data_IF_295104154362
#
_entry.id   IF_295104154362
#
_cell.length_a   1.000
_cell.length_b   1.000
_cell.length_c   1.000
_cell.angle_alpha   90.00
_cell.angle_beta   90.00
_cell.angle_gamma   90.00
#
_symmetry.space_group_name_H-M   'P 1'
#
loop_
_entity.id
_entity.type
_entity.pdbx_description
1 polymer ?
#
# COMPACT_ATOMS: atom_id res chain seq x y z
N UNK A 1 -11.79 0.72 -8.41
CA UNK A 1 -10.47 -0.33 -7.97
C UNK A 1 -9.69 -1.23 -8.91
N UNK A 2 -10.57 -1.45 -9.84
CA UNK A 2 -10.06 -2.56 -10.78
C UNK A 2 -9.35 -1.53 -11.93
N UNK A 3 -9.55 -0.49 -12.65
CA UNK A 3 -9.29 0.40 -13.39
C UNK A 3 -8.09 0.81 -12.76
N UNK A 4 -7.90 0.70 -11.63
CA UNK A 4 -6.50 1.18 -10.99
C UNK A 4 -5.31 0.37 -10.89
N UNK A 5 -5.48 -0.91 -10.44
CA UNK A 5 -4.42 -1.92 -10.79
C UNK A 5 -4.15 -2.27 -11.89
N UNK A 6 -4.92 -1.93 -13.30
CA UNK A 6 -4.56 -1.69 -14.84
C UNK A 6 -3.28 -0.89 -15.27
N UNK A 7 -4.39 0.70 -14.59
CA UNK A 7 -3.69 1.88 -15.10
C UNK A 7 -2.19 1.72 -14.65
N UNK A 8 -2.06 1.28 -12.75
CA UNK A 8 -0.73 1.46 -12.04
C UNK A 8 0.38 -0.40 -13.25
N UNK A 9 -0.36 -0.93 -13.77
CA UNK A 9 0.40 -2.08 -14.60
C UNK A 9 0.95 -1.48 -15.70
N UNK A 10 0.28 -0.12 -16.34
CA UNK A 10 0.56 0.29 -17.91
C UNK A 10 1.07 1.70 -17.49
N UNK A 11 1.13 1.97 -16.27
CA UNK A 11 2.53 3.36 -16.05
C UNK A 11 3.48 2.58 -15.59
N UNK A 12 3.48 1.59 -14.93
CA UNK A 12 4.77 0.97 -14.68
C UNK A 12 5.63 0.23 -15.31
N UNK A 13 4.94 -0.07 -16.72
CA UNK A 13 5.91 -0.53 -17.51
C UNK A 13 6.19 0.92 -18.68
N UNK A 14 5.61 2.00 -18.71
CA UNK A 14 5.56 2.98 -19.36
C UNK A 14 6.79 3.63 -18.77
N UNK A 15 6.98 3.31 -17.20
CA UNK A 15 7.75 3.69 -16.23
C UNK A 15 9.37 3.04 -16.60
N UNK A 16 9.10 1.90 -16.89
CA UNK A 16 10.82 0.94 -17.43
C UNK A 16 10.83 1.06 -18.67
N UNK A 17 10.03 1.69 -19.99
CA UNK A 17 10.74 1.83 -21.07
C UNK A 17 10.74 3.44 -20.85
N UNK A 18 10.77 4.26 -20.10
CA UNK A 18 11.52 5.28 -19.90
C UNK A 18 13.14 5.09 -19.39
N UNK A 19 13.04 4.06 -18.67
CA UNK A 19 14.83 3.89 -17.76
C UNK A 19 15.37 2.80 -18.81
N UNK A 20 14.53 2.46 -20.02
CA UNK A 20 15.22 1.83 -20.63
C UNK A 20 16.05 2.60 -21.75
N UNK A 21 14.71 3.46 -22.47
CA UNK A 21 15.32 4.64 -23.14
C UNK A 21 16.20 4.70 -22.47
N UNK A 22 16.34 5.74 -21.51
CA UNK A 22 17.36 6.59 -20.91
C UNK A 22 18.91 6.20 -21.12
N UNK A 23 19.02 4.68 -20.68
CA UNK A 23 20.10 3.62 -20.60
C UNK A 23 20.26 3.26 -21.66
N UNK A 24 19.68 2.98 -23.14
CA UNK A 24 19.77 2.78 -24.71
C UNK A 24 20.71 3.90 -24.98
N UNK A 25 20.07 5.72 -24.57
CA UNK A 25 20.39 6.71 -24.98
C UNK A 25 22.28 6.97 -24.60
N UNK A 26 21.81 7.15 -23.34
CA UNK A 26 23.78 6.96 -22.67
C UNK A 26 24.60 6.21 -23.02
N UNK A 27 24.20 5.02 -22.91
CA UNK A 27 25.36 3.62 -23.90
C UNK A 27 25.32 4.14 -25.52
N UNK A 28 24.59 4.72 -26.35
CA UNK A 28 24.74 4.57 -27.83
C UNK A 28 25.24 5.70 -27.90
N UNK A 29 25.25 7.20 -26.86
CA UNK A 29 26.24 8.06 -26.69
C UNK A 29 27.80 7.85 -26.40
N UNK A 30 28.11 6.91 -25.52
CA UNK A 30 29.32 6.49 -25.00
C UNK A 30 29.95 5.73 -26.51
N UNK A 31 29.12 4.67 -26.81
CA UNK A 31 29.69 4.05 -28.30
C UNK A 31 30.00 5.07 -29.57
N UNK A 32 28.84 6.40 -29.63
CA UNK A 32 29.17 7.22 -30.61
C UNK A 32 29.11 6.63 -32.28
N UNK A 33 29.19 6.99 -33.13
CA UNK A 33 29.28 6.64 -33.92
C UNK A 33 30.31 7.25 -35.06
N UNK A 34 30.58 6.14 -35.96
CA UNK A 34 31.72 6.77 -36.94
C UNK A 34 31.23 7.50 -37.97
N UNK A 35 31.47 8.11 -38.54
CA UNK A 35 30.95 9.05 -40.04
C UNK A 35 32.28 9.10 -40.74
N UNK A 36 31.78 9.01 -42.10
CA UNK A 36 33.13 8.92 -43.17
C UNK A 36 32.76 10.45 -43.94
N UNK A 37 33.45 11.01 -43.51
CA UNK A 37 33.21 12.80 -44.10
C UNK A 37 34.14 13.05 -45.52
N UNK A 38 33.35 13.89 -46.36
CA UNK A 38 33.35 14.09 -47.64
C UNK A 38 34.97 13.42 -48.06
N UNK A 39 35.97 13.76 -47.47
CA UNK A 39 37.31 13.15 -47.53
C UNK A 39 37.65 11.95 -47.30
N UNK A 40 36.70 11.36 -46.81
CA UNK A 40 36.79 9.69 -47.06
C UNK A 40 37.43 9.28 -45.60
N UNK A 41 37.49 10.33 -44.37
CA UNK A 41 38.46 10.22 -43.26
C UNK A 41 36.79 9.60 -42.24
N UNK A 42 37.51 8.63 -41.36
CA UNK A 42 36.63 8.41 -40.76
C UNK A 42 36.24 8.97 -39.55
N UNK A 43 35.25 9.47 -38.80
CA UNK A 43 35.78 10.53 -37.81
C UNK A 43 34.90 9.96 -36.43
N UNK A 44 34.79 9.57 -35.36
CA UNK A 44 34.23 9.24 -34.21
C UNK A 44 33.59 10.62 -33.64
N UNK A 45 32.25 10.76 -33.88
CA UNK A 45 31.12 11.54 -33.24
C UNK A 45 30.23 10.87 -32.37
N UNK A 46 30.25 12.01 -31.68
CA UNK A 46 28.92 11.73 -30.14
C UNK A 46 28.05 12.85 -30.17
N UNK A 47 26.53 12.37 -30.46
CA UNK A 47 25.70 13.54 -29.98
C UNK A 47 25.47 14.03 -29.13
N UNK A 48 25.66 15.15 -28.51
CA UNK A 48 25.13 15.24 -27.07
C UNK A 48 23.76 15.20 -26.62
N UNK A 49 22.84 15.69 -27.82
CA UNK A 49 21.13 15.32 -27.09
C UNK A 49 21.14 14.11 -26.73
N UNK A 50 21.95 12.86 -27.08
CA UNK A 50 21.92 11.56 -26.39
C UNK A 50 22.12 11.76 -25.10
N UNK A 51 22.67 12.44 -24.61
CA UNK A 51 23.52 11.97 -23.44
C UNK A 51 22.59 12.92 -22.28
N UNK A 52 22.15 14.33 -23.04
CA UNK A 52 21.13 15.47 -22.24
C UNK A 52 19.48 14.97 -21.87
N UNK A 53 19.74 13.69 -23.02
CA UNK A 53 17.97 13.86 -23.40
C UNK A 53 18.09 12.06 -21.98
N UNK A 54 19.23 11.32 -22.21
CA UNK A 54 19.33 10.16 -21.50
C UNK A 54 19.48 10.86 -19.88
N UNK A 55 20.32 11.75 -19.70
CA UNK A 55 20.74 12.18 -18.22
C UNK A 55 18.75 12.57 -17.84
N UNK A 56 18.35 13.43 -18.43
CA UNK A 56 16.96 14.30 -18.22
C UNK A 56 16.10 13.33 -17.59
N UNK A 57 16.11 12.03 -18.46
CA UNK A 57 15.24 10.39 -18.20
C UNK A 57 15.83 9.93 -17.17
N UNK A 58 16.77 9.81 -16.92
CA UNK A 58 17.23 9.13 -15.20
C UNK A 58 16.65 10.23 -14.27
N UNK A 59 16.88 11.80 -14.64
CA UNK A 59 16.55 12.01 -13.36
C UNK A 59 14.99 12.63 -13.28
N UNK A 60 14.37 12.18 -14.38
CA UNK A 60 12.63 11.72 -14.12
C UNK A 60 12.44 10.77 -13.55
N UNK A 61 13.10 9.34 -13.66
CA UNK A 61 12.78 8.71 -13.33
C UNK A 61 13.36 8.09 -12.21
N UNK A 62 14.40 8.87 -11.33
CA UNK A 62 14.44 8.89 -9.67
C UNK A 62 14.91 10.48 -8.75
N UNK A 63 14.73 11.34 -9.96
CA UNK A 63 15.06 12.38 -9.07
C UNK A 63 14.09 13.97 -8.89
N UNK A 64 12.54 13.02 -9.09
CA UNK A 64 12.04 14.17 -8.11
C UNK A 64 10.19 14.30 -9.74
N UNK A 65 10.26 13.68 -10.62
CA UNK A 65 9.60 13.73 -11.45
C UNK A 65 7.89 14.11 -10.46
N UNK A 66 7.70 13.22 -9.84
CA UNK A 66 7.02 13.31 -8.32
C UNK A 66 6.51 14.96 -7.67
N UNK A 67 7.55 15.94 -7.81
CA UNK A 67 7.68 16.83 -7.29
C UNK A 67 6.78 18.20 -8.08
N UNK A 68 7.52 17.47 -9.80
CA UNK A 68 6.83 18.46 -11.04
C UNK A 68 5.11 17.89 -11.16
N UNK A 69 4.62 16.79 -10.89
CA UNK A 69 3.49 16.63 -11.40
C UNK A 69 2.46 16.83 -9.94
N UNK A 70 2.66 16.76 -8.51
CA UNK A 70 2.19 16.62 -7.66
C UNK A 70 1.13 18.05 -7.49
N UNK A 71 2.06 19.52 -8.07
CA UNK A 71 1.23 20.50 -7.66
C UNK A 71 0.16 20.65 -8.52
N UNK A 72 -0.36 19.92 -9.97
CA UNK A 72 -1.17 19.78 -10.95
C UNK A 72 -2.05 18.47 -10.16
N UNK A 73 -1.67 17.32 -9.77
CA UNK A 73 -2.61 16.52 -8.88
C UNK A 73 -3.33 17.06 -8.01
N UNK A 74 -3.16 18.02 -7.02
CA UNK A 74 -3.33 17.96 -5.65
C UNK A 74 -3.60 19.33 -5.41
N UNK A 75 -4.13 19.75 -4.57
CA UNK A 75 -4.22 21.14 -3.64
C UNK A 75 -3.12 21.39 -2.44
N UNK A 76 -2.66 22.59 -2.36
CA UNK A 76 -2.04 23.02 -1.08
C UNK A 76 -2.35 22.80 0.32
N UNK A 77 -1.87 22.49 0.75
CA UNK A 77 -1.97 21.53 2.48
C UNK A 77 -2.69 23.03 3.22
N UNK A 78 -3.64 22.76 3.78
CA UNK A 78 -4.03 23.65 4.98
C UNK A 78 -3.82 23.53 6.23
N UNK A 79 -4.41 21.95 6.82
CA UNK A 79 -4.55 21.13 8.39
C UNK A 79 -3.68 19.92 8.13
N UNK A 80 -2.38 19.53 7.52
CA UNK A 80 -2.08 18.69 7.34
C UNK A 80 -1.45 18.23 8.51
N UNK A 81 -2.10 17.13 9.21
CA UNK A 81 -1.40 16.16 10.04
C UNK A 81 -0.18 15.19 9.42
N UNK A 82 1.06 14.83 9.89
CA UNK A 82 1.62 13.87 9.27
C UNK A 82 1.29 13.26 9.98
N UNK A 83 1.21 11.64 9.36
CA UNK A 83 0.97 10.98 9.44
C UNK A 83 2.23 9.87 9.87
N UNK A 84 2.37 9.11 10.81
CA UNK A 84 3.26 8.68 11.41
C UNK A 84 3.15 7.75 13.31
N UNK A 85 3.94 6.76 12.87
CA UNK A 85 3.82 5.98 14.38
C UNK A 85 4.61 6.95 15.27
N UNK A 86 4.06 6.68 16.48
CA UNK A 86 4.14 6.99 17.95
C UNK A 86 5.20 6.42 18.65
N UNK A 87 4.99 6.51 20.02
CA UNK A 87 5.45 5.19 20.91
C UNK A 87 4.91 4.34 20.43
N UNK A 88 4.91 2.80 20.40
CA UNK A 88 4.17 2.10 20.12
C UNK A 88 5.25 0.51 20.83
N UNK A 89 4.06 -0.14 21.01
CA UNK A 89 4.55 -1.65 20.90
C UNK A 89 4.86 -3.05 20.80
N UNK A 90 5.16 -4.13 20.75
CA UNK A 90 5.66 -5.13 20.00
C UNK A 90 5.05 -6.20 20.92
N UNK A 91 3.77 -6.71 20.52
CA UNK A 91 3.89 -8.05 21.39
C UNK A 91 3.58 -9.75 20.56
N UNK A 92 3.48 -10.39 21.18
CA UNK A 92 3.45 -12.13 20.35
C UNK A 92 2.03 -12.02 20.24
N UNK A 93 1.55 -12.21 19.00
CA UNK A 93 0.06 -12.85 18.52
C UNK A 93 0.52 -14.07 18.58
N UNK A 94 -0.77 -14.61 17.63
CA UNK A 94 -1.29 -15.88 17.31
C UNK A 94 -0.09 -16.97 16.41
N UNK A 95 0.46 -17.43 16.62
CA UNK A 95 1.28 -18.48 15.84
C UNK A 95 2.97 -17.71 15.49
N UNK A 96 3.08 -16.98 16.78
CA UNK A 96 4.43 -16.08 16.84
C UNK A 96 4.74 -15.24 16.08
N UNK A 97 3.59 -14.73 15.30
CA UNK A 97 3.35 -13.48 15.01
C UNK A 97 3.76 -12.29 15.81
N UNK A 98 4.54 -11.25 15.47
CA UNK A 98 4.68 -10.10 16.25
C UNK A 98 3.74 -8.85 15.66
N UNK A 99 3.04 -8.47 16.39
CA UNK A 99 2.30 -7.38 16.06
C UNK A 99 2.65 -6.20 16.75
N UNK A 100 2.79 -4.98 15.88
CA UNK A 100 3.21 -3.84 16.39
C UNK A 100 1.33 -2.97 16.84
N UNK A 101 1.75 -2.47 17.92
CA UNK A 101 0.26 -1.52 18.59
C UNK A 101 0.82 -0.23 19.16
N UNK A 102 -0.13 0.78 19.37
CA UNK A 102 -0.18 1.86 19.59
C UNK A 102 -0.96 2.09 20.54
N UNK A 103 -1.36 2.38 22.11
CA UNK A 103 -2.50 2.74 22.60
C UNK A 103 -2.29 4.70 22.91
N UNK A 104 -3.68 4.98 22.67
CA UNK A 104 -3.88 6.49 22.49
C UNK A 104 -4.90 6.86 23.36
N UNK A 105 -5.14 8.40 23.88
CA UNK A 105 -5.93 8.61 24.71
C UNK A 105 -6.40 8.33 26.11
N UNK A 106 -7.41 8.65 27.24
CA UNK A 106 -7.43 8.45 28.42
C UNK A 106 -7.39 7.08 28.95
N UNK A 107 -7.03 6.68 29.77
CA UNK A 107 -7.25 5.53 30.12
C UNK A 107 -8.32 4.90 30.56
N UNK A 108 -9.19 5.51 31.21
CA UNK A 108 -10.28 5.32 31.66
C UNK A 108 -11.55 5.64 30.81
N UNK A 109 -10.90 5.94 29.15
CA UNK A 109 -12.14 6.14 28.48
C UNK A 109 -12.90 4.89 27.32
N UNK A 110 -13.50 4.69 26.70
CA UNK A 110 -14.37 3.55 26.08
C UNK A 110 -13.46 2.94 24.95
N UNK A 111 -13.15 2.03 24.92
CA UNK A 111 -12.15 1.32 24.04
C UNK A 111 -12.47 1.10 22.84
N UNK A 112 -11.94 2.27 21.60
CA UNK A 112 -12.07 1.24 20.13
C UNK A 112 -10.56 1.23 19.43
N UNK A 113 -10.90 -0.22 18.92
CA UNK A 113 -9.91 -1.02 18.57
C UNK A 113 -10.27 -0.68 17.04
N UNK A 114 -8.65 -0.23 16.80
CA UNK A 114 -8.58 0.26 14.52
C UNK A 114 -7.94 -0.62 13.89
N UNK A 115 -8.35 -1.18 13.26
CA UNK A 115 -8.03 -2.25 12.00
C UNK A 115 -7.81 -1.60 10.96
N UNK A 116 -6.65 -1.43 10.31
CA UNK A 116 -6.41 -1.35 8.61
C UNK A 116 -7.08 -2.03 7.59
N UNK A 117 -6.61 -1.00 6.40
CA UNK A 117 -6.76 -1.91 5.08
C UNK A 117 -5.71 -2.52 5.03
N UNK A 118 -6.08 -3.24 3.68
CA UNK A 118 -4.79 -4.36 2.90
C UNK A 118 -4.02 -3.19 2.30
N UNK A 119 -2.45 -3.39 2.50
CA UNK A 119 -1.76 -2.63 1.94
C UNK A 119 -1.32 -1.12 2.87
N UNK A 120 -1.78 -1.06 4.11
CA UNK A 120 -1.87 0.22 4.20
C UNK A 120 -1.38 -0.06 5.79
N UNK A 121 -0.92 0.74 6.64
CA UNK A 121 -0.70 0.03 7.74
C UNK A 121 -1.13 0.94 9.21
N UNK A 122 -1.36 0.82 10.27
CA UNK A 122 -1.72 1.78 11.52
C UNK A 122 -1.85 3.22 11.35
N UNK A 123 -0.87 3.85 10.93
CA UNK A 123 -0.89 5.31 10.91
C UNK A 123 -2.15 6.43 9.65
N UNK A 124 -2.46 4.93 8.71
CA UNK A 124 -4.05 5.45 8.44
C UNK A 124 -4.77 6.19 8.90
N UNK A 125 -4.74 5.96 10.43
CA UNK A 125 -5.70 6.52 11.23
C UNK A 125 -5.45 7.65 12.40
N UNK A 126 -4.35 8.58 11.57
CA UNK A 126 -3.54 9.48 11.71
C UNK A 126 -4.88 10.73 12.80
N UNK A 127 -5.81 10.99 11.44
CA UNK A 127 -6.94 11.88 12.02
C UNK A 127 -7.79 11.00 12.90
N UNK A 128 -8.42 10.34 12.43
CA UNK A 128 -8.93 9.75 13.65
C UNK A 128 -8.48 9.51 15.21
N UNK A 129 -6.86 9.44 15.12
CA UNK A 129 -6.52 9.67 16.30
C UNK A 129 -6.69 11.07 17.08
N UNK A 130 -6.54 12.03 16.35
CA UNK A 130 -6.26 13.49 16.86
C UNK A 130 -7.95 13.59 16.74
N UNK A 131 -8.87 13.23 16.11
CA UNK A 131 -10.22 13.50 16.82
C UNK A 131 -11.01 13.31 17.65
N UNK A 132 -10.50 11.70 17.51
CA UNK A 132 -11.31 10.82 18.56
C UNK A 132 -10.54 10.39 19.75
N UNK A 133 -9.23 10.74 19.75
CA UNK A 133 -7.95 10.63 21.19
C UNK A 133 -8.37 11.65 22.62
N UNK A 134 -9.22 12.18 22.43
CA UNK A 134 -9.99 12.71 23.28
C UNK A 134 -10.65 12.18 24.60
N UNK A 135 -11.29 11.74 23.59
CA UNK A 135 -13.37 10.91 24.15
C UNK A 135 -13.10 9.52 23.92
N UNK A 136 -11.72 8.64 23.99
CA UNK A 136 -11.63 7.03 23.59
C UNK A 136 -10.19 6.75 23.79
N UNK A 137 -10.26 5.57 24.19
CA UNK A 137 -9.02 4.78 24.13
C UNK A 137 -8.74 3.84 23.02
N UNK A 138 -7.97 4.29 22.30
CA UNK A 138 -7.56 4.11 20.96
C UNK A 138 -6.34 3.27 21.40
N UNK A 139 -6.67 2.21 20.23
CA UNK A 139 -6.09 0.89 20.33
C UNK A 139 -5.87 0.52 18.52
N UNK A 140 -4.70 1.38 18.17
CA UNK A 140 -3.79 1.04 16.59
C UNK A 140 -3.11 -0.29 16.67
N UNK A 141 -3.29 -1.00 15.53
CA UNK A 141 -2.43 -1.95 15.08
C UNK A 141 -1.96 -2.31 13.99
N UNK A 142 -0.59 -2.61 13.45
CA UNK A 142 -0.28 -3.18 12.10
C UNK A 142 -0.75 -4.83 12.09
N UNK A 143 -1.63 -4.97 10.70
CA UNK A 143 -2.30 -6.37 10.37
C UNK A 143 -0.71 -7.36 9.93
N UNK A 144 -0.27 -8.69 10.66
CA UNK A 144 0.62 -9.17 10.06
C UNK A 144 1.05 -9.20 8.67
N UNK A 145 2.52 -9.01 8.35
CA UNK A 145 2.96 -8.58 7.23
C UNK A 145 2.50 -7.10 6.42
N UNK A 146 2.14 -6.69 7.36
CA UNK A 146 1.83 -5.29 7.13
C UNK A 146 2.79 -4.14 8.06
N UNK A 147 2.95 -2.73 7.76
CA UNK A 147 3.54 -2.04 8.47
C UNK A 147 4.95 -2.54 9.71
N UNK A 148 4.88 -2.34 10.78
CA UNK A 148 6.00 -2.80 11.92
C UNK A 148 5.39 -4.26 12.08
N UNK A 149 4.47 -5.08 11.98
CA UNK A 149 4.45 -6.36 12.15
C UNK A 149 4.78 -7.16 11.08
N UNK A 150 4.74 -8.83 11.70
CA UNK A 150 5.64 -9.68 11.60
C UNK A 150 4.59 -10.47 11.02
N UNK A 151 4.01 -12.05 9.96
CA UNK A 151 3.38 -12.78 10.24
C UNK A 151 3.95 -14.08 10.92
N UNK A 152 3.53 -14.68 11.62
CA UNK A 152 3.55 -15.77 12.73
C UNK A 152 3.77 -16.95 11.49
N UNK A 153 3.58 -18.29 12.10
CA UNK A 153 3.12 -19.61 11.14
C UNK A 153 2.26 -19.66 10.24
N UNK A 154 1.02 -19.16 10.77
CA UNK A 154 0.07 -19.41 10.19
C UNK A 154 -0.28 -18.10 9.22
N UNK A 155 0.92 -17.42 8.40
CA UNK A 155 1.17 -16.52 7.93
C UNK A 155 0.50 -15.50 7.24
N UNK A 156 -0.02 -15.16 6.35
CA UNK A 156 -1.45 -14.07 5.80
C UNK A 156 -2.89 -14.44 5.42
N UNK A 157 -3.73 -13.88 6.17
CA UNK A 157 -5.55 -14.61 5.91
C UNK A 157 -5.84 -14.02 6.59
N UNK A 158 -7.21 -14.42 6.57
CA UNK A 158 -8.29 -13.26 7.09
C UNK A 158 -8.70 -14.19 8.29
N UNK A 159 -8.51 -15.74 8.53
CA UNK A 159 -8.72 -16.35 10.18
C UNK A 159 -7.24 -15.81 10.82
N UNK A 160 -6.46 -15.83 10.13
CA UNK A 160 -4.70 -15.50 10.99
C UNK A 160 -5.17 -14.39 11.73
N UNK A 161 -5.63 -13.31 10.62
CA UNK A 161 -5.82 -11.79 11.42
C UNK A 161 -6.96 -11.74 12.44
N UNK A 162 -8.03 -12.36 12.28
CA UNK A 162 -8.78 -12.74 13.47
C UNK A 162 -8.05 -13.58 14.87
N UNK A 163 -7.67 -13.98 14.32
CA UNK A 163 -6.75 -14.85 15.95
C UNK A 163 -6.25 -13.98 16.30
N UNK A 164 -5.67 -13.07 15.41
CA UNK A 164 -4.15 -11.76 15.90
C UNK A 164 -5.35 -10.69 16.51
N UNK A 165 -6.25 -10.11 15.51
CA UNK A 165 -7.75 -9.57 16.26
C UNK A 165 -7.79 -10.01 18.37
N UNK A 166 -7.83 -11.09 18.12
CA UNK A 166 -8.13 -11.70 19.74
C UNK A 166 -7.60 -11.33 20.23
N UNK A 167 -5.60 -11.21 20.02
CA UNK A 167 -4.51 -11.18 21.13
C UNK A 167 -4.90 -9.76 21.08
N UNK A 168 -4.85 -9.07 20.32
CA UNK A 168 -5.16 -7.49 20.25
C UNK A 168 -6.36 -7.17 21.14
N UNK A 169 -6.88 -7.27 21.59
CA UNK A 169 -8.20 -7.53 21.98
C UNK A 169 -7.75 -8.18 23.58
N UNK A 170 -6.84 -8.85 23.62
CA UNK A 170 -6.55 -9.30 25.03
C UNK A 170 -5.35 -8.38 25.41
N UNK A 171 -4.91 -7.98 24.55
CA UNK A 171 -3.83 -6.69 25.19
C UNK A 171 -4.25 -5.28 25.61
N UNK A 172 -5.45 -5.05 24.95
CA UNK A 172 -6.41 -4.08 25.86
C UNK A 172 -6.60 -3.83 27.03
N UNK A 173 -7.12 -5.23 27.95
CA UNK A 173 -7.27 -5.27 29.18
C UNK A 173 -8.65 -5.08 29.47
N UNK A 174 -9.80 -4.95 28.31
CA UNK A 174 -10.33 -4.48 28.29
C UNK A 174 -11.88 -5.46 28.53
N UNK A 175 -12.92 -5.43 29.43
CA UNK A 175 -14.13 -6.31 29.21
C UNK A 175 -14.65 -6.00 27.85
N UNK A 176 -14.95 -4.84 27.68
CA UNK A 176 -16.21 -4.58 26.57
C UNK A 176 -15.05 -3.60 25.63
N UNK A 177 -15.07 -4.12 23.99
CA UNK A 177 -14.42 -2.72 23.21
C UNK A 177 -15.42 -2.44 21.86
N UNK A 178 -14.97 -1.73 21.19
CA UNK A 178 -16.13 -1.51 19.80
C UNK A 178 -14.62 -1.58 18.98
N UNK A 179 -14.88 -2.31 18.02
CA UNK A 179 -14.39 -2.52 16.81
C UNK A 179 -14.57 -2.06 15.29
N UNK A 180 -12.96 -1.38 15.10
CA UNK A 180 -13.47 -0.49 14.03
C UNK A 180 -12.25 -0.88 12.71
N UNK A 181 -13.09 -1.30 11.91
CA UNK A 181 -12.43 -1.99 10.41
C UNK A 181 -12.84 -0.84 8.93
N UNK A 182 -11.47 -1.13 8.50
CA UNK A 182 -11.33 -0.84 7.18
C UNK A 182 -10.95 -1.64 6.31
N UNK A 183 -11.99 -1.81 5.25
CA UNK A 183 -11.95 -2.49 3.68
C UNK A 183 -11.78 -4.34 4.44
N UNK A 184 -9.86 -4.30 4.71
CA UNK A 184 -10.16 -5.85 4.66
C UNK A 184 -10.00 -6.27 6.32
N UNK A 185 -9.70 -4.92 7.06
CA UNK A 185 -10.13 -4.81 8.69
C UNK A 185 -11.16 -5.20 9.36
N UNK A 186 -12.45 -4.64 8.33
CA UNK A 186 -13.80 -5.31 8.44
C UNK A 186 -13.99 -6.73 8.03
N UNK A 187 -13.16 -7.06 7.76
CA UNK A 187 -13.54 -8.62 7.06
C UNK A 187 -12.86 -9.65 8.11
N UNK A 188 -11.83 -9.04 8.64
CA UNK A 188 -11.26 -9.78 10.02
C UNK A 188 -12.08 -9.55 11.53
N UNK A 189 -13.01 -8.24 11.23
CA UNK A 189 -14.00 -8.24 12.43
C UNK A 189 -14.87 -9.38 11.94
N UNK A 190 -15.52 -9.44 10.75
CA UNK A 190 -16.09 -10.33 10.75
C UNK A 190 -16.33 -11.72 10.49
N UNK A 191 -14.69 -11.77 10.46
CA UNK A 191 -14.55 -13.35 10.37
C UNK A 191 -14.09 -13.62 12.14
N UNK A 192 -13.61 -13.14 12.92
CA UNK A 192 -13.64 -12.85 14.23
C UNK A 192 -15.06 -13.35 14.59
N UNK A 193 -16.43 -12.88 14.55
CA UNK A 193 -17.49 -12.66 14.73
C UNK A 193 -18.12 -14.01 14.25
N UNK A 194 -17.69 -14.56 12.96
CA UNK A 194 -18.26 -16.32 12.51
C UNK A 194 -17.18 -16.88 13.57
N UNK A 195 -15.84 -17.20 13.73
CA UNK A 195 -15.49 -18.09 13.86
C UNK A 195 -14.99 -18.34 15.32
N UNK A 196 -15.56 -16.80 16.37
CA UNK A 196 -15.36 -17.01 17.83
C UNK A 196 -16.76 -16.33 17.81
N UNK A 197 -17.51 -16.66 17.77
CA UNK A 197 -19.05 -15.94 17.90
C UNK A 197 -19.19 -15.67 19.77
N UNK A 198 -18.68 -16.89 20.35
CA UNK A 198 -18.83 -16.71 22.56
C UNK A 198 -18.08 -15.44 22.31
N UNK A 199 -16.72 -15.43 21.99
CA UNK A 199 -15.83 -14.86 22.44
C UNK A 199 -16.49 -13.58 22.31
N UNK A 200 -16.35 -13.20 20.95
CA UNK A 200 -16.76 -11.98 20.30
C UNK A 200 -17.98 -11.33 21.10
N UNK A 201 -19.13 -11.88 21.49
CA UNK A 201 -20.41 -12.05 21.95
C UNK A 201 -20.12 -11.38 23.60
N UNK A 202 -19.41 -11.86 23.64
CA UNK A 202 -18.56 -11.17 25.32
C UNK A 202 -17.83 -10.26 25.36
N UNK A 203 -17.00 -10.11 24.33
CA UNK A 203 -15.81 -8.91 24.51
C UNK A 203 -16.26 -7.78 23.76
N UNK A 204 -17.07 -7.55 22.22
CA UNK A 204 -17.17 -6.73 21.63
C UNK A 204 -18.33 -6.21 22.00
N UNK A 205 -18.69 -4.58 22.36
CA UNK A 205 -19.86 -3.99 22.64
C UNK A 205 -20.79 -3.35 21.19
N UNK A 206 -19.62 -3.26 19.81
CA UNK A 206 -20.50 -2.85 18.87
C UNK A 206 -18.52 -3.20 17.46
N UNK A 207 -19.55 -2.63 16.44
CA UNK A 207 -18.42 -2.73 15.47
C UNK A 207 -18.78 -1.66 14.47
N UNK A 208 -17.73 -0.92 13.97
CA UNK A 208 -17.76 -0.03 12.88
C UNK A 208 -17.19 -0.31 11.56
N UNK A 209 -18.15 -0.81 10.81
CA UNK A 209 -17.29 -1.38 8.93
C UNK A 209 -17.72 -0.28 8.13
N UNK A 210 -15.90 -0.06 7.81
CA UNK A 210 -15.91 1.27 6.81
C UNK A 210 -15.38 0.69 5.40
N UNK A 211 -16.36 0.59 4.58
CA UNK A 211 -15.82 0.47 3.10
C UNK A 211 -14.93 -1.16 2.72
N UNK A 212 -15.84 -1.75 3.14
CA UNK A 212 -15.41 -3.71 3.36
C UNK A 212 -16.63 -3.60 2.88
N UNK A 213 -16.09 -5.61 2.47
CA UNK A 213 -17.70 -6.67 2.08
C UNK A 213 -17.19 -7.98 2.97
N UNK A 214 -18.79 -8.57 2.62
CA UNK A 214 -18.98 -9.62 3.40
C UNK A 214 -18.41 -10.90 2.69
N UNK A 215 -17.97 -11.12 1.61
CA UNK A 215 -17.27 -12.03 0.60
C UNK A 215 -16.19 -11.82 -0.39
N UNK A 216 -15.76 -12.89 -1.14
CA UNK A 216 -14.86 -12.29 -1.71
C UNK A 216 -14.76 -11.13 -2.73
N UNK A 217 -13.66 -10.26 -2.21
CA UNK A 217 -13.60 -8.83 -2.83
C UNK A 217 -13.89 -8.72 -3.92
N UNK A 218 -13.39 -9.77 -4.85
CA UNK A 218 -13.54 -9.66 -6.25
C UNK A 218 -15.07 -9.53 -6.89
N UNK A 219 -15.97 -10.56 -6.07
CA UNK A 219 -17.38 -10.53 -6.42
C UNK A 219 -18.26 -9.03 -6.15
N UNK A 220 -17.57 -7.85 -5.31
CA UNK A 220 -18.16 -6.51 -4.74
C UNK A 220 -17.35 -5.88 -5.53
N UNK A 221 -16.51 -5.59 -5.56
CA UNK A 221 -15.86 -4.62 -6.70
C UNK A 221 -16.41 -3.85 -7.96
N UNK A 222 -16.14 -2.94 -7.79
CA UNK A 222 -16.60 -2.18 -9.35
C UNK A 222 -15.95 -2.77 -10.38
N UNK A 223 -16.85 -3.48 -11.22
CA UNK A 223 -16.31 -4.03 -12.63
C UNK A 223 -16.49 -5.45 -12.28
N UNK A 224 -17.04 -6.37 -11.31
CA UNK A 224 -16.96 -7.70 -10.19
C UNK A 224 -16.99 -8.65 -11.57
N UNK A 225 -17.69 -8.73 -13.09
CA UNK A 225 -17.83 -9.39 -13.80
C UNK A 225 -16.44 -9.29 -14.83
N UNK A 226 -15.88 -8.40 -14.90
CA UNK A 226 -13.91 -8.28 -15.26
C UNK A 226 -13.34 -9.02 -14.72
N UNK A 227 -13.35 -8.70 -13.12
CA UNK A 227 -12.25 -9.06 -12.34
C UNK A 227 -12.45 -10.47 -12.13
N UNK A 228 -13.51 -10.83 -11.90
CA UNK A 228 -13.42 -11.91 -12.30
C UNK A 228 -13.13 -13.20 -13.56
N UNK A 229 -13.71 -12.58 -14.17
CA UNK A 229 -13.05 -13.12 -15.51
C UNK A 229 -11.24 -12.56 -16.01
N UNK A 230 -10.58 -12.00 -15.25
CA UNK A 230 -9.11 -11.81 -14.60
C UNK A 230 -8.92 -12.67 -13.97
N UNK A 231 -9.02 -13.04 -12.82
CA UNK A 231 -9.31 -14.02 -12.04
C UNK A 231 -7.14 -14.52 -12.03
N UNK A 232 -7.45 -15.47 -13.10
CA UNK A 232 -6.77 -16.61 -13.58
C UNK A 232 -5.15 -15.39 -13.68
N UNK A 233 -5.33 -14.51 -14.37
CA UNK A 233 -4.47 -13.58 -14.72
C UNK A 233 -3.88 -12.74 -13.44
N UNK A 234 -4.77 -12.53 -12.41
CA UNK A 234 -4.56 -11.83 -10.96
C UNK A 234 -3.73 -12.67 -10.38
N UNK A 235 -4.02 -14.05 -10.12
CA UNK A 235 -3.51 -15.12 -9.45
C UNK A 235 -2.13 -15.08 -9.72
N UNK A 236 -1.82 -15.35 -11.36
CA UNK A 236 -0.33 -15.59 -11.72
C UNK A 236 0.70 -13.96 -11.40
N UNK A 237 -0.16 -12.52 -11.52
CA UNK A 237 0.69 -11.61 -11.26
C UNK A 237 0.82 -11.96 -9.97
N UNK A 238 0.23 -12.49 -8.61
CA UNK A 238 0.25 -13.08 -7.71
C UNK A 238 1.50 -13.11 -7.34
N UNK A 239 1.83 -14.49 -7.83
CA UNK A 239 2.80 -15.51 -7.88
C UNK A 239 4.24 -15.29 -8.58
N UNK A 240 4.09 -14.48 -9.20
CA UNK A 240 5.08 -13.59 -10.23
C UNK A 240 5.61 -12.21 -9.07
N UNK A 241 4.53 -11.38 -8.82
CA UNK A 241 4.83 -10.42 -7.51
C UNK A 241 5.85 -10.87 -6.81
N UNK A 242 5.15 -12.34 -5.60
CA UNK A 242 5.97 -13.09 -5.19
C UNK A 242 6.89 -13.32 -5.27
N UNK A 243 7.45 -13.89 -6.58
CA UNK A 243 9.35 -14.64 -7.06
C UNK A 243 9.84 -13.29 -7.52
N UNK A 244 9.66 -12.58 -8.12
CA UNK A 244 10.18 -11.42 -8.37
C UNK A 244 10.28 -10.24 -7.37
N UNK A 245 10.09 -10.71 -6.13
CA UNK A 245 9.72 -9.05 -5.09
C UNK A 245 11.12 -8.32 -5.09
N UNK A 246 12.13 -8.51 -5.19
CA UNK A 246 13.11 -7.10 -4.84
C UNK A 246 12.94 -6.42 -6.26
N UNK A 247 12.63 -6.74 -7.23
CA UNK A 247 12.30 -5.93 -8.84
C UNK A 247 11.19 -5.25 -8.76
N UNK A 248 9.72 -6.09 -7.65
CA UNK A 248 8.29 -5.26 -8.00
C UNK A 248 8.58 -4.22 -6.48
N UNK A 249 9.37 -4.41 -6.18
CA UNK A 249 9.40 -3.44 -4.76
C UNK A 249 10.70 -2.51 -5.54
N UNK A 250 11.61 -2.68 -6.10
CA UNK A 250 11.95 -1.64 -6.67
C UNK A 250 11.36 -0.65 -8.14
N UNK A 251 10.52 -0.88 -8.76
CA UNK A 251 9.35 -0.71 -9.21
C UNK A 251 8.53 0.15 -8.58
N UNK A 252 7.82 -0.25 -7.46
CA UNK A 252 7.07 0.34 -6.36
C UNK A 252 7.30 1.55 -6.12
N UNK A 253 9.15 1.99 -5.47
CA UNK A 253 9.71 3.23 -5.33
C UNK A 253 9.80 3.76 -6.92
N UNK A 254 10.23 3.27 -7.81
CA UNK A 254 10.25 4.18 -9.17
C UNK A 254 9.15 4.47 -9.32
N UNK A 255 7.97 3.98 -9.35
CA UNK A 255 6.60 4.54 -9.60
C UNK A 255 6.28 5.54 -8.38
N UNK A 256 6.49 5.36 -7.29
CA UNK A 256 6.73 7.08 -6.45
C UNK A 256 7.83 7.97 -6.60
N UNK A 257 8.71 7.80 -7.06
CA UNK A 257 9.87 8.62 -7.23
C UNK A 257 9.27 9.55 -8.85
N UNK A 258 9.00 8.63 -9.56
CA UNK A 258 8.70 9.49 -11.05
C UNK A 258 7.25 10.24 -11.50
N UNK A 259 6.39 10.11 -9.44
CA UNK A 259 5.27 10.53 -9.74
C UNK A 259 3.76 9.57 -10.51
N UNK A 260 3.86 8.24 -10.62
CA UNK A 260 3.14 7.54 -11.73
C UNK A 260 2.31 7.11 -10.40
N UNK A 261 3.05 6.69 -9.50
CA UNK A 261 1.67 6.34 -8.11
C UNK A 261 1.04 7.40 -7.71
N UNK A 262 1.57 8.88 -7.96
CA UNK A 262 0.66 9.86 -7.12
C UNK A 262 -0.65 9.69 -8.55
N UNK A 263 -0.15 9.63 -9.66
CA UNK A 263 -1.26 9.93 -10.66
C UNK A 263 -2.23 8.53 -10.61
N UNK A 264 -1.78 7.35 -10.36
CA UNK A 264 -2.46 6.44 -10.17
C UNK A 264 -3.58 6.89 -8.66
N UNK A 265 -3.09 6.95 -7.69
CA UNK A 265 -3.46 7.14 -6.34
C UNK A 265 -4.67 8.20 -6.79
N UNK A 266 -4.17 9.37 -7.40
CA UNK A 266 -5.71 10.54 -7.76
C UNK A 266 -6.74 10.25 -8.07
N UNK A 267 -6.44 9.19 -8.99
CA UNK A 267 -7.64 8.36 -9.64
C UNK A 267 -9.10 7.74 -8.52
N UNK A 268 -8.39 7.43 -7.44
CA UNK A 268 -9.29 6.89 -6.45
C UNK A 268 -9.48 7.62 -5.63
N UNK A 269 -9.24 9.12 -5.76
CA UNK A 269 -10.14 10.49 -4.77
C UNK A 269 -11.35 10.89 -5.53
N UNK A 270 -12.63 10.87 -5.29
CA UNK A 270 -13.90 11.04 -5.27
C UNK A 270 -13.62 12.67 -5.10
N UNK A 271 -12.31 13.60 -4.69
CA UNK A 271 -13.17 15.18 -4.15
C UNK A 271 -11.28 16.00 -4.05
N UNK A 272 -11.28 16.54 -3.46
CA UNK A 272 -9.78 17.76 -3.82
C UNK A 272 -9.21 16.85 -2.18
N UNK A 273 -8.04 16.21 -2.78
CA UNK A 273 -7.15 15.83 -2.22
C UNK A 273 -5.81 16.86 -1.95
N UNK A 274 -5.49 16.64 -0.96
CA UNK A 274 -4.28 17.88 -0.60
C UNK A 274 -3.29 16.97 -1.24
N UNK A 275 -1.98 18.11 -1.07
CA UNK A 275 -0.60 17.68 -1.59
C UNK A 275 0.23 16.33 -0.88
N UNK A 276 0.04 16.77 0.46
CA UNK A 276 0.44 15.36 1.41
C UNK A 276 -0.56 14.43 1.42
N UNK A 277 -1.51 14.13 1.68
CA UNK A 277 -2.53 12.85 1.80
C UNK A 277 -2.15 12.41 0.12
N UNK A 278 -2.43 13.12 -0.72
CA UNK A 278 -1.60 12.10 -2.29
C UNK A 278 -0.42 11.74 -1.96
N UNK A 279 0.67 12.27 -1.50
CA UNK A 279 1.93 11.65 -1.42
C UNK A 279 2.12 10.38 -0.50
N UNK A 280 1.14 10.63 0.80
CA UNK A 280 1.32 9.81 1.83
C UNK A 280 0.22 8.85 1.75
N UNK A 281 -0.41 8.70 0.64
CA UNK A 281 -1.43 7.36 -0.14
C UNK A 281 -0.26 6.85 -0.91
N UNK A 282 0.44 7.48 -1.79
CA UNK A 282 1.56 7.00 -2.63
C UNK A 282 2.30 6.03 -2.09
N UNK A 283 3.00 7.15 -0.95
CA UNK A 283 4.01 5.79 0.07
C UNK A 283 3.61 5.11 0.33
N UNK A 284 2.40 4.67 0.84
CA UNK A 284 2.00 3.33 1.33
C UNK A 284 2.21 2.41 0.91
N UNK A 285 2.01 2.64 -0.73
CA UNK A 285 1.77 1.37 -1.75
C UNK A 285 3.48 0.80 -1.46
N UNK A 286 4.44 1.66 -1.58
CA UNK A 286 6.21 1.52 -1.29
C UNK A 286 6.58 0.81 0.14
N UNK A 287 6.19 0.95 0.62
CA UNK A 287 6.26 0.93 2.58
C UNK A 287 6.31 -1.29 2.91
N UNK A 288 5.03 -1.27 1.96
CA UNK A 288 4.76 -2.59 2.40
C UNK A 288 5.23 -4.09 1.60
N UNK A 289 6.16 -5.18 1.59
CA UNK A 289 6.95 -5.81 0.66
C UNK A 289 5.80 -6.47 -0.02
N UNK A 290 6.16 -6.16 -1.32
CA UNK A 290 5.09 -6.56 -2.28
C UNK A 290 4.75 -7.99 -1.86
N UNK A 291 5.84 -8.92 -1.66
CA UNK A 291 4.93 -10.30 -1.81
C UNK A 291 4.16 -10.70 -0.54
N UNK A 292 4.31 -9.77 0.72
CA UNK A 292 3.28 -10.13 1.46
C UNK A 292 1.95 -9.87 0.53
N UNK A 293 1.76 -8.33 0.31
CA UNK A 293 0.34 -7.75 -0.61
C UNK A 293 -0.21 -8.93 -0.92
N UNK A 294 0.97 -9.52 -2.18
CA UNK A 294 0.66 -10.18 -3.27
C UNK A 294 -0.47 -12.05 -2.04
N UNK A 295 0.33 -12.50 -1.61
CA UNK A 295 -0.36 -13.65 -0.60
C UNK A 295 -1.20 -12.94 0.20
N UNK A 296 -1.48 -11.68 0.72
CA UNK A 296 -2.87 -11.44 1.55
C UNK A 296 -3.66 -11.42 0.22
N UNK A 297 -3.55 -10.69 -0.80
CA UNK A 297 -4.47 -10.99 -2.04
C UNK A 297 -5.17 -12.11 -2.42
N UNK A 298 -4.19 -13.49 -2.25
CA UNK A 298 -4.72 -14.53 -2.81
C UNK A 298 -5.06 -15.22 -1.94
N UNK A 299 -5.07 -14.86 -0.47
CA UNK A 299 -5.57 -15.31 1.19
C UNK A 299 -7.23 -14.27 0.69
N UNK A 300 -7.13 -13.47 0.26
CA UNK A 300 -8.54 -12.73 0.35
C UNK A 300 -9.84 -13.33 -0.73
N UNK A 301 -8.96 -14.00 -1.72
CA UNK A 301 -10.05 -14.67 -3.11
C UNK A 301 -10.43 -16.10 -2.52
N UNK A 302 -10.12 -16.54 -1.22
CA UNK A 302 -10.56 -17.68 -0.62
C UNK A 302 -11.38 -17.48 0.50
N UNK A 303 -12.03 -16.15 0.90
CA UNK A 303 -12.78 -15.54 1.79
C UNK A 303 -14.44 -16.11 1.86
N UNK A 304 -14.65 -16.95 0.36
CA UNK A 304 -16.04 -17.67 0.74
C UNK A 304 -16.35 -19.06 0.95
#
# INVERSE_FOLDING_TARGET
MPLLMIVRLVLSLVSWAILGAAAWLLWSWNQGEYVRDVDGVLRHIRHDWRLWTGLALLAWSFGGGNLLIRPFLARGDRDWLKPGWSHGHMIEGHDGARLYVEKHGPENAPCLVLTHGWGLDSTIWAYARRELGQDFRLVLWDLPGMGRSRPGRAGIGLDAFAENLKAIIGFTGRDRVVLVGHSIGGMTIQTLARDHAQFFNRVVAGTVLVNTTYTDPLKTMVMSGLMQALRPLIVISCHLTVWLQPLAWFGAWQSYLNGSAHIANRLGFAGRVTRSQLDYTALLTTRNSPAAQARGNLAMFKWD
#
